data_IF_349629791728
#
_entry.id   IF_349629791728
#
_cell.length_a   1.000
_cell.length_b   1.000
_cell.length_c   1.000
_cell.angle_alpha   90.00
_cell.angle_beta   90.00
_cell.angle_gamma   90.00
#
_symmetry.space_group_name_H-M   'P 1'
#
loop_
_entity.id
_entity.type
_entity.pdbx_description
1 polymer ?
#
# COMPACT_ATOMS: atom_id res chain seq x y z
N UNK A 1 12.04 -9.06 20.76
CA UNK A 1 13.16 -7.48 21.34
C UNK A 1 14.76 -7.86 21.82
N UNK A 2 15.77 -8.69 21.67
CA UNK A 2 16.85 -9.09 22.32
C UNK A 2 17.07 -8.98 20.59
N UNK A 3 16.86 -9.75 19.75
CA UNK A 3 17.06 -9.40 17.98
C UNK A 3 17.13 -7.83 18.03
N UNK A 4 16.35 -6.94 17.73
CA UNK A 4 16.08 -5.84 17.57
C UNK A 4 16.72 -5.13 18.17
N UNK A 5 16.97 -5.39 19.69
CA UNK A 5 18.14 -4.45 20.38
C UNK A 5 19.87 -4.96 19.66
N UNK A 6 20.24 -5.86 19.41
CA UNK A 6 21.44 -6.61 18.93
C UNK A 6 21.85 -5.80 17.81
N UNK A 7 20.50 -6.00 17.08
CA UNK A 7 20.38 -5.55 15.42
C UNK A 7 20.66 -3.92 16.11
N UNK A 8 20.13 -3.35 16.18
CA UNK A 8 20.13 -1.75 16.50
C UNK A 8 21.67 -1.27 17.33
N UNK A 9 22.17 -2.00 18.23
CA UNK A 9 23.26 -1.56 18.58
C UNK A 9 24.40 -2.17 18.39
N UNK A 10 24.69 -2.85 16.24
CA UNK A 10 25.26 -2.44 14.88
C UNK A 10 25.18 -1.41 14.44
N UNK A 11 23.94 -0.96 14.59
CA UNK A 11 23.48 -0.21 13.13
C UNK A 11 23.20 1.23 13.79
N UNK A 12 23.01 1.63 14.88
CA UNK A 12 23.14 2.80 15.51
C UNK A 12 23.73 3.96 14.62
N UNK A 13 25.33 3.66 14.75
CA UNK A 13 26.00 4.18 14.08
C UNK A 13 26.10 5.13 12.60
N UNK A 14 25.05 4.17 12.12
CA UNK A 14 24.79 4.44 10.32
C UNK A 14 23.31 4.90 10.40
N UNK A 15 22.84 5.42 11.29
CA UNK A 15 21.37 6.22 10.84
C UNK A 15 21.55 7.40 11.73
N UNK A 16 20.53 8.30 11.18
CA UNK A 16 20.06 9.27 12.30
C UNK A 16 19.11 10.14 11.81
N UNK A 17 18.36 11.12 12.02
CA UNK A 17 17.25 11.78 11.42
C UNK A 17 17.59 12.33 9.95
N UNK A 18 19.19 12.69 9.84
CA UNK A 18 19.72 13.66 8.62
C UNK A 18 20.30 12.31 7.74
N UNK A 19 20.62 11.23 7.92
CA UNK A 19 21.64 10.42 7.52
C UNK A 19 20.21 9.15 6.83
N UNK A 20 20.37 7.87 7.62
CA UNK A 20 19.25 7.00 6.96
C UNK A 20 18.28 6.77 7.49
N UNK A 21 17.16 6.47 7.50
CA UNK A 21 15.91 6.74 8.01
C UNK A 21 15.28 5.63 7.97
N UNK A 22 15.36 4.37 8.67
CA UNK A 22 14.64 3.08 8.73
C UNK A 22 13.19 3.19 8.74
N UNK A 23 12.40 2.21 7.88
CA UNK A 23 11.17 2.41 7.76
C UNK A 23 10.78 1.06 8.80
N UNK A 24 9.43 0.60 9.25
CA UNK A 24 8.61 -1.21 9.11
C UNK A 24 8.98 -1.49 7.51
N UNK A 25 9.06 -3.05 7.62
CA UNK A 25 8.66 -3.32 6.83
C UNK A 25 7.62 -5.12 6.81
N UNK A 26 8.08 -5.86 5.99
CA UNK A 26 7.80 -7.35 6.12
C UNK A 26 8.42 -7.91 7.12
N UNK A 27 7.11 -8.41 8.59
CA UNK A 27 7.06 -8.71 9.65
C UNK A 27 7.84 -7.46 10.62
N UNK A 28 7.98 -6.56 10.48
CA UNK A 28 8.63 -5.58 11.35
C UNK A 28 7.81 -4.18 11.19
N UNK A 29 6.52 -4.69 12.34
CA UNK A 29 5.59 -3.34 12.77
C UNK A 29 5.84 -2.53 13.83
N UNK A 30 5.13 -1.44 14.03
CA UNK A 30 4.93 -0.97 15.48
C UNK A 30 6.00 -1.55 16.70
N UNK A 31 5.44 -2.96 17.16
CA UNK A 31 6.34 -3.24 18.71
C UNK A 31 7.86 -3.55 17.94
N UNK A 32 8.63 -3.95 17.11
CA UNK A 32 9.54 -4.01 16.23
C UNK A 32 9.96 -2.64 16.59
N UNK A 33 10.11 -1.67 15.43
CA UNK A 33 10.41 -0.44 16.07
C UNK A 33 9.96 0.47 17.32
N UNK A 34 9.31 -0.13 18.50
CA UNK A 34 9.38 0.40 19.30
C UNK A 34 10.82 0.18 19.85
N UNK A 35 10.74 -1.61 19.87
CA UNK A 35 12.46 -1.86 20.64
C UNK A 35 13.35 -1.52 19.80
N UNK A 36 13.53 -0.99 18.40
CA UNK A 36 14.66 -0.33 17.48
C UNK A 36 14.73 1.04 18.36
N UNK A 37 13.89 1.49 18.09
CA UNK A 37 13.78 3.12 19.02
C UNK A 37 14.37 3.24 20.09
N UNK A 38 13.26 2.31 21.16
CA UNK A 38 14.30 2.17 22.56
C UNK A 38 15.62 2.02 22.67
N UNK A 39 16.17 0.92 22.05
CA UNK A 39 17.82 0.67 22.06
C UNK A 39 18.64 1.90 21.34
N UNK A 40 18.08 2.16 20.58
CA UNK A 40 18.79 3.63 19.58
C UNK A 40 18.94 4.64 20.67
N UNK A 41 17.81 5.00 21.32
CA UNK A 41 17.81 6.14 22.52
C UNK A 41 18.88 5.65 23.63
N UNK A 42 18.92 4.89 24.12
CA UNK A 42 19.42 4.24 25.09
C UNK A 42 21.26 4.42 24.42
N UNK A 43 21.16 4.31 23.37
CA UNK A 43 22.80 3.83 22.57
C UNK A 43 23.49 5.61 22.51
N UNK A 44 22.52 6.36 21.99
CA UNK A 44 22.77 7.67 21.61
C UNK A 44 22.48 8.88 22.64
N UNK A 45 21.89 8.47 23.93
CA UNK A 45 21.94 9.37 24.80
C UNK A 45 20.74 10.75 24.92
N UNK A 46 20.41 10.63 23.97
CA UNK A 46 19.81 11.80 23.00
C UNK A 46 18.41 11.60 22.84
N UNK A 47 17.28 12.69 22.43
CA UNK A 47 16.00 12.57 21.77
C UNK A 47 16.02 12.91 20.71
N UNK A 48 16.30 12.18 19.36
CA UNK A 48 16.19 11.91 17.57
C UNK A 48 14.89 11.50 17.66
N UNK A 49 13.79 11.80 17.41
CA UNK A 49 12.56 11.27 16.92
C UNK A 49 12.36 11.03 15.46
N UNK A 50 13.35 11.64 14.72
CA UNK A 50 13.47 11.50 13.23
C UNK A 50 14.19 10.39 12.84
N UNK A 51 14.30 9.32 14.03
CA UNK A 51 15.46 8.47 13.23
C UNK A 51 15.15 7.15 12.68
N UNK A 52 13.71 6.91 12.69
CA UNK A 52 13.09 5.81 12.93
C UNK A 52 11.49 5.86 11.85
N UNK A 53 10.90 5.55 10.97
CA UNK A 53 9.31 5.67 10.85
C UNK A 53 8.67 4.52 11.12
N UNK A 54 7.62 4.97 11.70
CA UNK A 54 6.08 3.62 12.14
C UNK A 54 6.24 3.54 13.60
N UNK A 55 6.80 4.65 14.08
CA UNK A 55 6.87 4.58 15.47
C UNK A 55 5.47 4.83 16.19
N UNK A 56 5.15 4.50 17.20
CA UNK A 56 3.79 4.57 18.87
C UNK A 56 3.94 6.65 18.95
N UNK A 57 2.16 6.55 18.53
CA UNK A 57 1.93 8.10 19.13
C UNK A 57 3.07 8.38 20.37
N UNK A 58 3.13 7.87 20.98
CA UNK A 58 4.06 8.25 22.98
C UNK A 58 5.19 8.48 22.67
N UNK A 59 5.96 8.20 21.46
CA UNK A 59 7.44 8.54 20.81
C UNK A 59 7.73 8.91 19.31
N UNK A 60 7.02 10.16 19.02
CA UNK A 60 6.77 10.81 17.47
C UNK A 60 6.53 10.24 16.64
N UNK A 61 5.32 8.84 16.49
CA UNK A 61 4.50 8.26 15.52
C UNK A 61 3.73 9.36 14.50
N UNK A 62 3.29 9.12 13.87
CA UNK A 62 2.31 9.66 12.59
C UNK A 62 1.18 9.45 13.04
N UNK A 63 -0.07 9.82 13.12
CA UNK A 63 -1.63 9.19 12.97
C UNK A 63 -1.69 9.02 10.97
N UNK A 64 -2.29 7.78 10.83
CA UNK A 64 -2.56 7.24 9.47
C UNK A 64 -1.32 6.46 8.96
N UNK A 65 -0.41 6.42 9.65
CA UNK A 65 0.71 5.87 9.52
C UNK A 65 0.52 4.72 8.94
N UNK A 66 0.02 3.72 9.82
CA UNK A 66 -0.75 1.76 9.37
C UNK A 66 -1.59 1.93 8.25
N UNK A 67 -2.18 2.88 7.91
CA UNK A 67 -3.31 3.15 6.91
C UNK A 67 -2.84 3.30 5.81
N UNK A 68 -1.96 3.98 5.65
CA UNK A 68 -1.25 4.95 4.78
C UNK A 68 -1.02 4.32 3.55
N UNK A 69 -0.66 3.39 2.77
CA UNK A 69 -0.56 2.36 1.96
C UNK A 69 -1.80 1.96 1.18
N UNK A 70 -2.68 1.55 1.92
CA UNK A 70 -3.83 1.44 1.78
C UNK A 70 -4.71 2.12 1.28
N UNK A 71 -5.03 3.22 2.22
CA UNK A 71 -5.15 5.01 1.94
C UNK A 71 -4.67 5.63 0.58
N UNK A 72 -3.31 5.32 0.30
CA UNK A 72 -2.95 6.24 -0.92
C UNK A 72 -3.16 4.91 -1.93
N UNK A 73 -3.30 3.71 -2.40
CA UNK A 73 -4.18 3.22 -3.32
C UNK A 73 -5.37 3.54 -3.11
N UNK A 74 -6.05 3.41 -2.38
CA UNK A 74 -7.90 4.39 -3.07
C UNK A 74 -7.48 5.18 -3.40
N UNK A 75 -6.91 6.11 -2.63
CA UNK A 75 -6.73 8.32 -3.26
C UNK A 75 -6.41 7.81 -4.98
N UNK A 76 -5.60 6.72 -5.04
CA UNK A 76 -4.54 6.87 -6.70
C UNK A 76 -6.12 6.34 -7.71
N UNK A 77 -6.37 5.08 -6.99
CA UNK A 77 -7.46 4.67 -7.51
C UNK A 77 -8.96 5.55 -8.26
N UNK A 78 -9.33 6.36 -7.23
CA UNK A 78 -10.16 7.56 -7.69
C UNK A 78 -9.32 8.51 -8.56
N UNK A 79 -8.21 8.89 -8.96
CA UNK A 79 -7.73 9.73 -10.06
C UNK A 79 -7.65 8.90 -11.42
N UNK A 80 -7.43 7.27 -11.37
CA UNK A 80 -7.65 6.27 -12.21
C UNK A 80 -8.84 6.54 -12.85
N UNK A 81 -10.10 6.41 -11.42
CA UNK A 81 -11.50 6.22 -12.51
C UNK A 81 -12.06 7.61 -12.77
N UNK A 82 -11.43 8.81 -12.22
CA UNK A 82 -11.90 10.39 -12.47
C UNK A 82 -11.17 10.55 -14.27
N UNK A 83 -10.17 9.95 -14.31
CA UNK A 83 -9.61 9.83 -15.58
C UNK A 83 -10.75 9.44 -16.70
N UNK A 84 -11.11 8.04 -16.39
CA UNK A 84 -11.93 7.57 -16.98
C UNK A 84 -13.70 7.63 -16.95
N UNK A 85 -13.72 8.94 -16.52
CA UNK A 85 -15.06 9.59 -16.09
C UNK A 85 -16.15 8.74 -15.15
N UNK A 86 -15.44 7.61 -14.19
CA UNK A 86 -16.31 6.94 -13.20
C UNK A 86 -15.71 7.33 -11.97
N UNK A 87 -16.65 6.54 -11.10
CA UNK A 87 -16.37 6.65 -9.59
C UNK A 87 -16.17 5.29 -8.79
N UNK A 88 -15.70 5.96 -7.80
CA UNK A 88 -15.56 4.53 -6.60
C UNK A 88 -16.73 4.30 -6.10
N UNK A 89 -17.37 4.91 -5.82
CA UNK A 89 -18.96 4.49 -5.28
C UNK A 89 -19.40 2.86 -6.24
N UNK A 90 -20.02 2.32 -5.10
CA UNK A 90 -20.39 0.95 -5.74
C UNK A 90 -19.45 0.32 -6.26
N UNK A 91 -18.18 0.49 -6.54
CA UNK A 91 -17.28 -0.45 -7.03
C UNK A 91 -17.50 -1.69 -5.78
N UNK A 92 -16.87 -2.79 -6.56
CA UNK A 92 -16.39 -4.13 -6.22
C UNK A 92 -15.22 -4.57 -6.38
N UNK A 93 -14.13 -4.68 -5.00
CA UNK A 93 -12.98 -4.87 -5.17
C UNK A 93 -12.40 -6.23 -4.89
N UNK A 94 -11.83 -7.05 -5.57
CA UNK A 94 -11.09 -8.22 -4.87
C UNK A 94 -9.77 -7.98 -4.49
N UNK A 95 -9.16 -8.07 -3.47
CA UNK A 95 -7.59 -7.74 -2.98
C UNK A 95 -6.92 -9.42 -2.56
N UNK A 96 -5.50 -9.34 -2.55
CA UNK A 96 -4.77 -10.47 -1.87
C UNK A 96 -4.55 -9.80 -0.48
N UNK A 97 -4.31 -10.35 0.38
CA UNK A 97 -3.75 -9.99 2.10
C UNK A 97 -4.67 -9.28 2.76
N UNK A 98 -4.81 -9.61 4.03
CA UNK A 98 -5.69 -8.90 4.60
C UNK A 98 -4.85 -8.03 6.01
N UNK A 99 -3.71 -8.04 5.49
CA UNK A 99 -2.50 -7.35 6.40
C UNK A 99 -3.09 -5.68 6.73
N UNK A 100 -2.19 -4.64 7.11
CA UNK A 100 -1.75 -3.36 7.55
C UNK A 100 -2.43 -2.95 5.88
N UNK A 101 -2.06 -3.22 5.28
CA UNK A 101 -2.30 -2.36 3.66
C UNK A 101 -3.65 -3.01 2.76
N UNK A 102 -3.64 -4.30 3.16
CA UNK A 102 -5.02 -4.55 2.82
C UNK A 102 -6.58 -4.36 3.65
N UNK A 103 -6.42 -4.25 4.83
CA UNK A 103 -7.13 -3.63 5.59
C UNK A 103 -7.25 -2.33 5.58
N UNK A 104 -6.51 -1.50 5.10
CA UNK A 104 -6.00 0.18 5.17
C UNK A 104 -7.18 0.08 3.60
N UNK A 105 -7.07 -0.73 2.48
CA UNK A 105 -7.49 -0.36 1.50
C UNK A 105 -9.51 -0.67 1.86
N UNK A 106 -9.81 -2.20 2.52
CA UNK A 106 -10.92 -2.21 3.12
C UNK A 106 -11.70 -0.90 3.83
N UNK A 107 -11.41 -0.36 4.88
CA UNK A 107 -11.41 0.88 5.65
C UNK A 107 -11.52 1.78 4.65
N UNK A 108 -10.66 2.36 4.07
CA UNK A 108 -10.58 3.82 2.66
C UNK A 108 -11.97 3.41 1.79
N UNK A 109 -11.76 2.40 1.32
CA UNK A 109 -12.68 1.69 0.25
C UNK A 109 -14.07 1.88 0.68
N UNK A 110 -14.65 1.47 1.97
CA UNK A 110 -16.03 1.84 2.40
C UNK A 110 -16.47 2.98 2.98
N UNK A 111 -15.36 3.53 3.50
CA UNK A 111 -15.81 5.10 3.23
C UNK A 111 -15.96 5.90 2.73
N UNK A 112 -15.68 5.59 1.46
CA UNK A 112 -15.74 6.18 0.00
C UNK A 112 -17.06 5.39 -1.14
N UNK A 113 -17.93 4.76 -0.14
CA UNK A 113 -18.74 3.79 -1.01
C UNK A 113 -18.57 2.49 -1.37
N UNK A 114 -17.04 2.40 -1.92
CA UNK A 114 -17.03 1.01 -2.45
C UNK A 114 -17.09 -0.22 -1.71
N UNK A 115 -16.79 -1.36 -1.86
CA UNK A 115 -17.18 -3.00 -1.17
C UNK A 115 -15.67 -3.59 -1.15
N UNK A 116 -15.21 -3.92 -0.78
CA UNK A 116 -13.91 -5.16 -0.98
C UNK A 116 -14.96 -6.51 -0.49
N UNK A 117 -15.36 -7.13 -1.89
CA UNK A 117 -16.16 -8.49 -2.05
C UNK A 117 -15.59 -9.43 -1.77
N UNK A 118 -14.04 -9.38 -2.35
CA UNK A 118 -13.21 -11.00 -1.95
C UNK A 118 -11.87 -10.14 -1.43
N UNK A 119 -11.49 -10.98 -0.49
CA UNK A 119 -10.03 -10.86 -0.39
C UNK A 119 -9.22 -12.36 0.18
N UNK A 120 -8.16 -12.18 -0.39
CA UNK A 120 -7.43 -13.82 0.12
C UNK A 120 -6.24 -13.56 0.96
N UNK A 121 -5.82 -14.92 1.66
CA UNK A 121 -5.64 -15.15 2.86
C UNK A 121 -4.18 -16.52 2.02
N UNK A 122 -3.41 -16.48 3.21
CA UNK A 122 -2.69 -18.23 2.37
C UNK A 122 -2.99 -19.02 2.57
N UNK A 123 -4.93 -19.21 3.21
CA UNK A 123 -5.52 -20.45 3.40
C UNK A 123 -6.20 -20.63 2.52
N UNK A 124 -6.37 -19.44 1.47
CA UNK A 124 -8.04 -19.44 0.38
C UNK A 124 -8.26 -18.02 0.36
N UNK A 125 -9.56 -18.14 -0.03
CA UNK A 125 -9.83 -16.70 0.19
C UNK A 125 -11.45 -16.61 0.23
N UNK A 126 -12.11 -15.50 0.77
CA UNK A 126 -13.51 -14.96 0.86
C UNK A 126 -14.12 -14.46 -0.31
N UNK A 127 -15.24 -14.49 -0.09
CA UNK A 127 -16.17 -14.21 -1.30
C UNK A 127 -17.33 -13.49 -0.20
N UNK A 128 -17.64 -12.03 0.23
CA UNK A 128 -18.35 -11.41 1.12
C UNK A 128 -19.34 -10.84 0.07
N UNK A 129 -20.40 -10.79 -0.37
CA UNK A 129 -21.08 -10.23 -1.38
C UNK A 129 -21.70 -9.21 -0.67
N UNK A 130 -21.85 -9.17 0.30
CA UNK A 130 -22.13 -7.74 0.72
C UNK A 130 -20.80 -6.60 1.31
N UNK A 131 -19.32 -7.18 1.58
CA UNK A 131 -18.09 -6.54 1.59
C UNK A 131 -18.04 -6.06 2.95
N UNK A 132 -16.66 -6.10 3.02
CA UNK A 132 -16.11 -5.42 4.38
C UNK A 132 -15.93 -3.57 4.81
N UNK A 133 -17.61 -3.66 4.82
CA UNK A 133 -18.26 -2.19 5.32
C UNK A 133 -18.43 -1.78 6.25
N UNK A 134 -18.72 -2.66 7.11
CA UNK A 134 -18.90 -2.22 8.49
C UNK A 134 -17.42 -2.37 9.74
N UNK A 135 -17.50 -1.56 10.33
CA UNK A 135 -16.99 -1.33 11.62
C UNK A 135 -16.39 -2.59 12.73
N UNK A 136 -17.78 -3.13 12.55
CA UNK A 136 -17.42 -4.88 13.14
C UNK A 136 -16.52 -6.03 12.47
N UNK A 137 -16.86 -5.55 10.94
CA UNK A 137 -15.84 -6.86 10.18
C UNK A 137 -14.58 -6.38 9.92
N UNK A 138 -14.50 -4.89 9.78
CA UNK A 138 -13.05 -4.33 10.25
C UNK A 138 -12.37 -4.52 10.91
N UNK A 139 -13.13 -4.63 12.53
CA UNK A 139 -12.19 -4.71 13.76
C UNK A 139 -11.81 -6.02 13.89
N UNK A 140 -12.83 -7.38 13.39
CA UNK A 140 -12.59 -8.97 13.57
C UNK A 140 -11.45 -8.92 12.57
N UNK A 141 -11.22 -8.55 11.68
CA UNK A 141 -10.05 -8.85 10.65
C UNK A 141 -8.90 -8.10 11.30
N UNK A 142 -8.46 -7.22 12.34
CA UNK A 142 -7.73 -7.01 13.19
C UNK A 142 -7.61 -7.92 14.08
N UNK A 143 -8.58 -8.02 15.17
CA UNK A 143 -8.55 -9.27 16.04
C UNK A 143 -8.10 -10.71 15.28
N UNK A 144 -8.53 -11.36 14.20
CA UNK A 144 -8.25 -12.54 12.98
C UNK A 144 -6.80 -12.53 13.01
N UNK A 145 -6.32 -11.10 12.60
CA UNK A 145 -4.46 -11.48 12.47
C UNK A 145 -4.14 -11.10 13.07
N UNK A 146 -4.10 -10.79 14.34
CA UNK A 146 -3.64 -10.76 15.38
C UNK A 146 -3.39 -11.96 16.37
N UNK A 147 -4.76 -12.99 16.34
CA UNK A 147 -4.63 -14.41 16.78
C UNK A 147 -3.74 -15.16 15.71
N UNK A 148 -4.15 -15.32 14.30
CA UNK A 148 -3.41 -16.21 13.56
C UNK A 148 -3.09 -14.96 11.89
N UNK A 149 -2.27 -14.70 12.02
CA UNK A 149 -2.13 -14.09 10.56
C UNK A 149 -2.47 -14.62 9.08
N UNK A 150 -2.33 -16.32 9.40
CA UNK A 150 -2.58 -17.29 8.80
C UNK A 150 -3.42 -17.76 7.54
N UNK A 151 -4.14 -17.51 8.56
CA UNK A 151 -6.11 -17.82 8.18
C UNK A 151 -6.97 -16.97 8.33
N UNK A 152 -8.08 -16.91 6.86
CA UNK A 152 -8.79 -16.26 6.69
C UNK A 152 -10.44 -17.01 6.86
N UNK A 153 -10.20 -18.17 6.71
CA UNK A 153 -11.50 -18.84 7.28
C UNK A 153 -12.31 -18.00 8.64
N UNK A 154 -12.07 -18.16 9.72
CA UNK A 154 -12.73 -17.36 10.90
C UNK A 154 -13.52 -16.07 10.30
N UNK A 155 -13.26 -15.63 9.39
CA UNK A 155 -14.14 -14.50 9.11
C UNK A 155 -15.41 -15.02 8.49
N UNK A 156 -15.28 -15.85 7.35
CA UNK A 156 -16.47 -16.82 6.85
C UNK A 156 -17.22 -17.40 7.53
N UNK A 157 -16.56 -18.03 8.91
CA UNK A 157 -17.41 -18.75 9.95
C UNK A 157 -17.79 -18.05 10.69
N UNK A 158 -17.71 -16.33 11.05
CA UNK A 158 -18.34 -15.38 11.90
C UNK A 158 -19.46 -14.43 11.07
N UNK A 159 -19.27 -14.44 9.28
CA UNK A 159 -19.92 -13.38 9.36
C UNK A 159 -21.38 -14.16 8.26
N UNK A 160 -20.61 -15.87 8.10
CA UNK A 160 -21.81 -16.73 6.87
C UNK A 160 -21.19 -16.49 5.76
N UNK A 161 -19.93 -15.89 5.09
CA UNK A 161 -19.33 -15.66 4.00
C UNK A 161 -19.17 -17.19 3.57
N UNK A 162 -18.59 -16.88 2.16
CA UNK A 162 -18.05 -17.61 1.17
C UNK A 162 -16.67 -18.28 1.48
N UNK A 163 -15.83 -19.49 1.66
CA UNK A 163 -14.10 -19.80 2.13
C UNK A 163 -14.50 -20.34 0.94
N UNK A 164 -13.39 -20.57 0.31
CA UNK A 164 -13.07 -21.05 -0.77
C UNK A 164 -11.45 -21.18 -0.58
N UNK A 165 -11.11 -22.72 -0.05
CA UNK A 165 -9.73 -22.97 0.31
C UNK A 165 -8.72 -23.53 -0.43
N UNK A 166 -7.82 -23.32 -0.28
CA UNK A 166 -6.01 -23.24 -1.28
C UNK A 166 -6.35 -22.69 -2.83
N UNK A 167 -7.43 -21.59 -2.63
CA UNK A 167 -7.25 -20.59 -4.41
C UNK A 167 -6.87 -19.76 -4.05
N UNK A 168 -6.82 -18.67 -5.16
CA UNK A 168 -6.78 -17.51 -4.92
C UNK A 168 -8.15 -16.47 -5.44
N UNK A 169 -8.29 -15.10 -5.36
CA UNK A 169 -9.46 -14.64 -6.23
C UNK A 169 -9.08 -14.00 -7.58
N UNK A 170 -8.21 -14.40 -7.76
CA UNK A 170 -7.66 -14.11 -9.79
C UNK A 170 -8.80 -14.83 -10.49
N UNK A 171 -9.69 -13.91 -10.93
CA UNK A 171 -10.63 -14.18 -12.52
C UNK A 171 -11.55 -14.42 -11.76
N UNK A 172 -12.15 -14.08 -10.50
CA UNK A 172 -13.36 -14.08 -10.34
C UNK A 172 -14.31 -12.94 -10.66
N UNK A 173 -15.77 -13.58 -10.88
CA UNK A 173 -16.80 -12.73 -11.71
C UNK A 173 -17.27 -11.51 -10.43
N UNK A 174 -17.57 -10.81 -11.17
CA UNK A 174 -18.54 -9.22 -10.70
C UNK A 174 -17.41 -8.65 -9.64
N UNK A 175 -16.89 -8.35 -10.42
CA UNK A 175 -15.56 -7.35 -9.91
C UNK A 175 -15.09 -6.05 -10.83
N UNK A 176 -15.10 -5.65 -10.04
CA UNK A 176 -15.01 -3.97 -10.67
C UNK A 176 -13.13 -3.63 -11.37
N UNK A 177 -12.52 -4.08 -9.79
CA UNK A 177 -11.25 -3.67 -9.74
C UNK A 177 -10.77 -4.62 -8.76
N UNK A 178 -9.12 -5.43 -9.29
CA UNK A 178 -8.23 -6.27 -8.52
C UNK A 178 -7.13 -5.46 -7.99
N UNK A 179 -6.64 -5.13 -6.96
CA UNK A 179 -5.59 -4.65 -6.06
C UNK A 179 -4.72 -5.88 -5.38
N UNK A 180 -4.15 -6.59 -6.31
CA UNK A 180 -3.41 -7.21 -5.22
C UNK A 180 -1.88 -6.39 -4.09
N UNK A 181 -2.33 -7.43 -2.95
CA UNK A 181 -2.02 -5.82 -1.90
C UNK A 181 -1.24 -7.33 -0.79
N UNK A 182 -0.73 -7.78 -1.28
CA UNK A 182 -0.07 -9.09 -0.57
C UNK A 182 1.45 -9.33 -0.21
N UNK A 183 1.61 -9.75 -1.35
CA UNK A 183 3.06 -10.14 -1.64
C UNK A 183 3.73 -10.19 -2.76
N UNK A 184 4.89 -10.21 -3.06
CA UNK A 184 6.05 -10.35 -4.61
C UNK A 184 5.78 -11.46 -5.14
N UNK A 185 5.48 -11.45 -6.56
CA UNK A 185 4.95 -12.32 -7.35
C UNK A 185 3.80 -13.25 -7.16
N UNK A 186 2.41 -13.06 -6.10
CA UNK A 186 1.61 -13.31 -6.28
C UNK A 186 0.43 -13.77 -7.60
N UNK A 187 0.33 -12.73 -8.38
CA UNK A 187 0.13 -12.56 -9.52
C UNK A 187 0.98 -12.86 -10.58
N UNK A 188 0.97 -14.52 -11.17
CA UNK A 188 1.79 -15.04 -12.39
C UNK A 188 0.84 -15.20 -13.44
N UNK A 189 1.09 -15.59 -14.67
CA UNK A 189 0.55 -15.70 -15.63
C UNK A 189 -0.73 -16.73 -15.98
N UNK A 190 -0.55 -17.34 -15.57
CA UNK A 190 -2.01 -18.37 -14.89
C UNK A 190 -3.30 -17.16 -14.64
N UNK A 191 -2.60 -16.73 -13.63
CA UNK A 191 -4.10 -15.63 -12.42
C UNK A 191 -3.51 -14.53 -13.90
N UNK A 192 -2.65 -14.02 -14.86
CA UNK A 192 -3.42 -12.92 -15.72
C UNK A 192 -4.10 -13.22 -16.17
N UNK A 193 -3.97 -14.45 -17.01
CA UNK A 193 -5.03 -14.80 -17.99
C UNK A 193 -6.79 -15.10 -17.48
N UNK A 194 -6.60 -15.34 -16.01
CA UNK A 194 -7.68 -15.60 -15.55
C UNK A 194 -8.57 -14.01 -15.36
N UNK A 195 -7.51 -13.35 -14.95
CA UNK A 195 -8.29 -11.77 -14.95
C UNK A 195 -8.29 -11.27 -15.66
N UNK A 196 -7.45 -11.57 -17.24
CA UNK A 196 -7.86 -10.45 -18.63
C UNK A 196 -9.30 -11.33 -18.84
N UNK A 197 -9.33 -12.59 -18.75
CA UNK A 197 -11.16 -12.71 -19.35
C UNK A 197 -12.03 -12.71 -18.38
N UNK A 198 -11.87 -12.24 -16.89
CA UNK A 198 -12.75 -11.39 -15.96
C UNK A 198 -13.95 -10.94 -16.51
N UNK A 199 -13.26 -9.62 -17.41
CA UNK A 199 -13.94 -8.77 -17.29
C UNK A 199 -13.61 -7.05 -16.91
N UNK A 200 -13.15 -7.66 -15.56
CA UNK A 200 -12.41 -6.54 -14.82
C UNK A 200 -11.58 -5.16 -15.80
N UNK A 201 -12.04 -4.35 -15.40
CA UNK A 201 -11.16 -2.36 -16.32
C UNK A 201 -10.21 -2.15 -15.44
N UNK A 202 -10.06 -2.50 -14.13
CA UNK A 202 -8.69 -1.50 -13.35
C UNK A 202 -7.92 -2.75 -12.53
N UNK A 203 -6.54 -2.70 -12.95
CA UNK A 203 -5.25 -3.95 -11.93
C UNK A 203 -4.70 -2.41 -11.89
N UNK A 204 -4.74 -2.63 -10.40
CA UNK A 204 -4.30 -1.56 -9.53
C UNK A 204 -2.94 -2.36 -8.87
N UNK A 205 -1.58 -2.48 -8.74
CA UNK A 205 -0.53 -3.09 -8.10
C UNK A 205 -0.29 -2.56 -6.95
N UNK A 206 -1.06 -2.63 -5.62
CA UNK A 206 -0.32 -2.53 -4.48
C UNK A 206 0.85 -3.09 -3.31
N UNK A 207 1.40 -4.02 -3.31
CA UNK A 207 2.11 -4.60 -3.37
C UNK A 207 3.40 -4.88 -3.75
N UNK A 208 4.59 -4.68 -3.03
CA UNK A 208 5.84 -4.37 -4.10
C UNK A 208 5.93 -5.63 -5.43
N UNK A 209 6.18 -5.53 -6.71
CA UNK A 209 5.41 -6.13 -6.88
C UNK A 209 4.94 -7.30 -7.02
N UNK A 210 3.99 -7.22 -7.08
CA UNK A 210 2.91 -8.39 -6.86
C UNK A 210 2.43 -8.99 -8.13
N UNK A 211 2.80 -8.92 -9.44
CA UNK A 211 2.60 -9.21 -10.75
C UNK A 211 4.03 -9.67 -11.51
N UNK A 212 4.66 -11.14 -11.80
CA UNK A 212 5.57 -11.62 -12.26
C UNK A 212 5.54 -10.46 -13.60
N UNK A 213 6.69 -9.93 -14.06
CA UNK A 213 7.21 -9.18 -14.86
C UNK A 213 6.50 -9.69 -16.57
N UNK A 214 6.08 -11.17 -16.81
CA UNK A 214 5.75 -11.32 -18.14
C UNK A 214 4.14 -10.89 -17.84
N UNK A 215 3.32 -11.84 -16.59
CA UNK A 215 2.05 -11.51 -16.50
C UNK A 215 1.77 -9.93 -16.19
N UNK A 216 2.22 -8.86 -15.93
CA UNK A 216 2.29 -7.63 -16.02
C UNK A 216 2.71 -6.85 -17.64
N UNK A 217 3.09 -7.54 -18.09
CA UNK A 217 3.51 -6.98 -19.51
C UNK A 217 2.28 -7.64 -20.51
N UNK A 218 1.96 -8.76 -20.18
CA UNK A 218 0.43 -9.31 -20.73
C UNK A 218 -0.93 -8.70 -20.74
N UNK A 219 -0.89 -8.10 -18.78
CA UNK A 219 -1.70 -7.55 -18.92
C UNK A 219 -1.81 -5.84 -19.43
N UNK A 220 -0.97 -5.21 -19.51
CA UNK A 220 -0.73 -4.02 -19.98
C UNK A 220 -1.03 -4.32 -21.95
N UNK A 221 -0.92 -5.56 -22.07
CA UNK A 221 -1.43 -5.44 -23.80
C UNK A 221 -2.81 -5.96 -23.73
N UNK A 222 -4.17 -5.97 -22.80
CA UNK A 222 -5.08 -5.83 -23.00
C UNK A 222 -5.76 -4.29 -23.00
N UNK A 223 -6.08 -4.15 -23.67
CA UNK A 223 -6.86 -3.10 -24.29
C UNK A 223 -8.01 -2.57 -23.43
N UNK A 224 -8.66 -3.39 -22.39
CA UNK A 224 -10.12 -3.13 -21.60
C UNK A 224 -9.61 -2.91 -20.11
N UNK A 225 -8.19 -2.98 -19.92
CA UNK A 225 -7.49 -3.47 -18.65
C UNK A 225 -6.45 -1.68 -18.18
N UNK A 226 -6.87 -1.27 -17.60
CA UNK A 226 -6.21 0.20 -16.94
C UNK A 226 -5.06 -0.62 -15.94
N UNK A 227 -3.96 -0.24 -16.32
CA UNK A 227 -2.51 -0.89 -15.23
C UNK A 227 -2.24 -0.06 -14.47
N UNK A 228 -2.00 -0.01 -13.34
CA UNK A 228 -1.49 1.13 -12.01
C UNK A 228 -0.47 0.37 -11.82
N UNK A 229 0.90 1.10 -11.74
CA UNK A 229 2.45 0.30 -11.30
C UNK A 229 2.19 0.52 -9.34
N UNK A 230 2.57 -0.66 -9.28
CA UNK A 230 2.98 -0.52 -7.60
C UNK A 230 3.69 0.29 -6.91
N UNK A 231 4.77 1.02 -7.53
CA UNK A 231 5.82 2.01 -6.76
C UNK A 231 5.14 3.45 -7.02
N UNK A 232 4.13 3.93 -7.71
CA UNK A 232 3.08 5.17 -7.60
C UNK A 232 1.89 4.77 -6.88
N UNK A 233 1.08 3.58 -6.83
CA UNK A 233 0.11 2.96 -5.95
C UNK A 233 0.27 2.59 -4.45
N UNK A 234 1.11 2.29 -4.41
CA UNK A 234 1.76 2.26 -2.95
C UNK A 234 2.48 3.40 -2.11
N UNK A 235 2.98 4.16 -2.67
CA UNK A 235 3.52 5.32 -2.51
C UNK A 235 2.81 6.00 -1.20
N UNK A 236 2.37 5.69 -1.01
CA UNK A 236 1.41 6.63 0.19
C UNK A 236 1.72 6.30 2.11
N UNK A 237 2.47 4.92 1.99
CA UNK A 237 3.33 4.38 3.13
C UNK A 237 4.37 5.14 3.31
N UNK A 238 5.64 5.49 1.85
CA UNK A 238 6.71 6.49 2.40
C UNK A 238 6.38 7.82 2.13
N UNK A 239 5.18 8.31 2.11
CA UNK A 239 4.85 9.35 1.87
C UNK A 239 4.47 9.90 3.51
N UNK A 240 3.47 9.45 4.01
CA UNK A 240 3.37 9.38 5.13
C UNK A 240 4.28 9.17 6.56
N UNK A 241 5.06 8.44 5.96
CA UNK A 241 6.80 8.36 6.47
C UNK A 241 7.58 9.67 6.14
N UNK A 242 7.62 10.50 5.19
CA UNK A 242 7.87 11.63 5.28
C UNK A 242 6.99 12.82 6.02
N UNK A 243 5.92 12.62 6.20
CA UNK A 243 5.28 13.70 6.84
C UNK A 243 5.44 13.10 8.48
N UNK A 244 5.49 11.82 8.79
CA UNK A 244 5.90 11.75 10.37
C UNK A 244 7.79 12.66 10.68
N UNK A 245 8.27 12.43 10.18
CA UNK A 245 9.72 12.60 9.51
C UNK A 245 9.59 14.23 9.81
N UNK A 246 8.92 15.12 8.76
CA UNK A 246 8.83 16.64 9.24
C UNK A 246 7.91 17.53 10.43
N UNK A 247 6.92 16.30 11.16
CA UNK A 247 6.52 16.44 12.28
C UNK A 247 7.58 16.38 12.98
N UNK A 248 8.62 15.44 13.31
CA UNK A 248 9.32 15.43 14.39
C UNK A 248 10.43 16.51 14.32
N UNK A 249 10.80 16.67 13.09
CA UNK A 249 11.57 18.06 12.74
C UNK A 249 10.96 18.95 13.19
N UNK A 250 9.50 19.36 13.16
CA UNK A 250 8.89 20.52 13.61
C UNK A 250 8.48 20.61 14.97
N UNK A 251 8.53 19.35 15.97
CA UNK A 251 8.34 19.25 17.10
C UNK A 251 6.78 19.05 17.26
N UNK A 252 6.13 18.88 16.37
CA UNK A 252 4.41 19.06 16.34
C UNK A 252 4.06 17.83 16.06
N UNK A 253 2.75 17.65 16.46
CA UNK A 253 1.93 16.41 15.85
C UNK A 253 0.12 16.74 14.89
N UNK A 254 0.27 16.72 13.96
CA UNK A 254 -0.14 16.83 13.12
C UNK A 254 -1.88 15.70 13.18
N UNK A 255 -2.97 16.61 13.23
CA UNK A 255 -4.39 15.88 13.35
C UNK A 255 -4.49 14.52 12.22
N UNK A 256 -5.50 13.48 12.48
CA UNK A 256 -5.56 12.71 11.36
C UNK A 256 -6.18 12.76 10.48
N UNK A 257 -6.76 14.37 10.58
CA UNK A 257 -7.37 14.96 9.22
C UNK A 257 -6.30 15.26 8.01
N UNK A 258 -5.30 16.45 8.83
CA UNK A 258 -4.07 17.15 8.06
C UNK A 258 -3.21 15.87 7.33
N UNK A 259 -2.77 14.58 8.16
CA UNK A 259 -2.32 14.10 7.39
C UNK A 259 -3.16 12.97 6.69
N UNK A 260 -4.21 12.93 6.48
CA UNK A 260 -4.85 12.18 5.39
C UNK A 260 -5.29 13.47 4.19
N UNK A 261 -5.38 14.86 4.44
CA UNK A 261 -5.66 15.85 3.43
C UNK A 261 -4.09 16.03 2.34
N UNK A 262 -2.59 15.33 3.17
CA UNK A 262 -1.62 15.41 2.62
C UNK A 262 -1.21 14.51 1.79
N UNK A 263 -1.73 12.88 2.63
CA UNK A 263 -1.79 12.02 1.71
C UNK A 263 -2.43 11.76 0.02
N UNK A 264 -4.01 12.54 0.81
CA UNK A 264 -4.47 12.59 -0.77
C UNK A 264 -4.05 13.12 -1.74
N UNK A 265 -2.98 14.86 -1.59
CA UNK A 265 -2.64 15.68 -2.61
C UNK A 265 -1.60 14.52 -3.02
N UNK A 266 -1.04 14.13 -1.77
CA UNK A 266 0.09 13.44 -2.45
C UNK A 266 0.06 12.58 -3.81
N UNK A 267 -0.37 12.11 -3.54
CA UNK A 267 -1.53 10.07 -4.33
C UNK A 267 -1.78 11.09 -5.62
N UNK A 268 -2.84 12.11 -5.52
CA UNK A 268 -2.97 13.01 -6.95
C UNK A 268 -2.04 13.52 -7.59
N UNK A 269 -1.00 14.01 -6.89
CA UNK A 269 0.08 14.45 -7.48
C UNK A 269 0.62 13.67 -8.35
N UNK A 270 1.29 12.30 -7.74
CA UNK A 270 1.78 11.08 -8.28
C UNK A 270 0.97 10.64 -9.53
N UNK A 271 -0.05 10.68 -9.16
CA UNK A 271 -0.99 10.28 -10.59
C UNK A 271 -0.66 11.23 -11.50
N UNK A 272 -0.69 12.23 -11.18
CA UNK A 272 -0.97 13.54 -12.33
C UNK A 272 0.16 13.41 -12.99
N UNK A 273 1.40 13.14 -12.76
CA UNK A 273 3.06 13.25 -12.85
C UNK A 273 2.96 12.21 -14.19
N UNK A 274 3.03 10.87 -13.58
CA UNK A 274 2.59 9.57 -14.34
C UNK A 274 2.17 9.98 -15.34
N UNK A 275 0.54 10.23 -15.32
CA UNK A 275 0.30 10.10 -16.62
C UNK A 275 0.66 11.19 -17.96
N UNK A 276 0.98 12.70 -16.93
CA UNK A 276 1.73 13.75 -18.06
C UNK A 276 2.74 13.37 -18.71
N UNK A 277 3.51 12.35 -17.87
CA UNK A 277 5.18 11.59 -18.18
C UNK A 277 4.72 10.90 -19.11
N UNK A 278 3.69 9.95 -19.19
CA UNK A 278 3.46 9.36 -20.27
C UNK A 278 2.68 9.53 -21.50
N UNK A 279 1.94 10.95 -21.72
CA UNK A 279 1.64 11.40 -22.48
C UNK A 279 2.65 12.35 -23.09
N UNK A 280 3.55 13.01 -22.53
CA UNK A 280 4.62 13.89 -23.26
C UNK A 280 5.59 12.94 -24.01
N UNK A 281 5.76 11.59 -23.61
CA UNK A 281 6.68 10.37 -24.45
C UNK A 281 5.71 9.89 -25.43
N UNK A 282 4.63 10.32 -25.63
CA UNK A 282 3.58 9.30 -26.89
C UNK A 282 3.27 8.08 -26.69
N UNK A 283 2.91 8.23 -25.23
CA UNK A 283 2.52 6.47 -24.73
C UNK A 283 1.22 6.43 -24.06
N UNK A 284 0.78 7.66 -24.78
CA UNK A 284 -0.96 7.56 -24.30
C UNK A 284 -1.04 7.55 -22.15
N UNK A 285 -2.12 6.87 -22.03
CA UNK A 285 -2.64 6.69 -20.59
C UNK A 285 -1.72 5.63 -19.97
N UNK A 286 -0.44 5.30 -20.29
CA UNK A 286 0.06 4.31 -19.53
C UNK A 286 0.84 4.47 -18.43
N UNK A 287 0.62 4.27 -17.24
CA UNK A 287 0.87 4.92 -16.08
C UNK A 287 2.10 4.12 -15.57
N UNK A 288 2.39 2.68 -16.22
CA UNK A 288 3.62 2.28 -15.63
C UNK A 288 4.77 2.70 -16.17
N UNK A 289 4.81 3.00 -17.26
CA UNK A 289 5.81 4.25 -18.27
C UNK A 289 5.79 4.87 -17.79
N UNK A 290 4.86 6.03 -17.80
CA UNK A 290 4.79 7.52 -17.01
C UNK A 290 5.51 7.40 -15.62
N UNK A 291 5.25 6.72 -14.43
CA UNK A 291 5.75 6.62 -13.18
C UNK A 291 7.19 6.20 -13.66
N UNK A 292 7.59 5.30 -13.93
CA UNK A 292 9.09 5.31 -14.14
C UNK A 292 9.86 6.35 -15.18
N UNK A 293 9.49 7.23 -15.43
CA UNK A 293 9.69 8.44 -16.50
C UNK A 293 9.59 9.47 -15.69
N UNK A 294 8.29 10.00 -15.22
CA UNK A 294 8.36 10.75 -13.96
C UNK A 294 9.99 10.53 -13.35
N UNK A 295 9.61 9.68 -12.11
CA UNK A 295 10.65 9.47 -11.44
C UNK A 295 12.25 9.48 -12.03
N UNK A 296 12.30 8.58 -13.47
CA UNK A 296 14.19 8.76 -13.70
C UNK A 296 14.29 10.85 -14.29
N UNK A 297 13.47 11.04 -14.96
CA UNK A 297 13.60 12.83 -14.79
C UNK A 297 14.24 13.57 -13.92
N UNK A 298 12.99 13.15 -12.68
CA UNK A 298 13.53 13.84 -11.41
C UNK A 298 15.04 13.45 -11.30
N UNK A 299 15.25 12.01 -10.80
CA UNK A 299 16.81 12.01 -10.75
C UNK A 299 17.97 12.37 -11.73
N UNK A 300 17.90 12.15 -13.02
CA UNK A 300 18.61 13.31 -14.19
C UNK A 300 18.36 14.72 -13.95
N UNK A 301 18.05 15.09 -13.19
CA UNK A 301 17.67 16.80 -13.70
C UNK A 301 18.60 17.04 -12.31
N UNK A 302 18.38 16.24 -11.47
CA UNK A 302 19.53 16.47 -10.10
C UNK A 302 20.93 16.22 -10.27
N UNK A 303 21.27 15.13 -11.28
CA UNK A 303 22.35 14.66 -11.64
C UNK A 303 22.98 15.41 -12.64
N UNK A 304 22.09 15.87 -13.30
CA UNK A 304 22.80 17.55 -14.50
C UNK A 304 23.16 18.69 -13.72
N UNK A 305 22.42 18.83 -12.61
CA UNK A 305 22.72 20.30 -11.28
C UNK A 305 23.65 20.03 -10.98
N UNK A 306 23.76 18.99 -10.22
CA UNK A 306 24.68 18.51 -9.21
C UNK A 306 26.23 17.71 -9.57
N UNK A 307 26.45 17.73 -10.75
CA UNK A 307 26.97 16.73 -11.55
C UNK A 307 27.20 15.41 -11.14
N UNK A 308 27.60 14.66 -12.38
CA UNK A 308 27.91 12.96 -11.86
C UNK A 308 29.63 12.43 -11.25
N UNK A 309 29.63 11.55 -10.35
CA UNK A 309 30.67 11.21 -9.60
C UNK A 309 31.55 9.60 -10.06
#
# INVERSE_FOLDING_TARGET
>A
MRFCQSFMTALYRYIGPDVDVPAGDMGVGGREIGYLYGQYRRLKGVWENGVLTGKGMSYGGSLIRPEATGYGAIYYLQEVLKHENDTIEGKRIAISGYGNVGWGIMKKASQLGAKVTYFAGPDGYIHDPDGVITDEKLNFILEMRAKDPMHCKPYADKFGCEFVPGEKCWGVKDVDVYMPAAMQNDVKMESAEKIAVSGVKYYIEVANMPTTNDALNFLRQQKHIIVAPSKAVNAGGVGVSALEMAQNSERLVWSAEEVDHQLHTMMENIHRVSAEAAAEYGLGYDLVAGANIAGFKKVAEAMMEQGCF
#
